data_IF_790093593487
#
_entry.id   IF_790093593487
#
_cell.length_a   1.000
_cell.length_b   1.000
_cell.length_c   1.000
_cell.angle_alpha   90.00
_cell.angle_beta   90.00
_cell.angle_gamma   90.00
#
_symmetry.space_group_name_H-M   'P 1'
#
loop_
_entity.id
_entity.type
_entity.pdbx_description
1 polymer ?
#
# COMPACT_ATOMS: atom_id res chain seq x y z
N UNK A 1 -19.02 0.14 -5.99
CA UNK A 1 -18.57 0.34 -7.42
C UNK A 1 -16.72 -0.10 -7.58
N UNK A 2 -16.86 -0.34 -8.95
CA UNK A 2 -15.36 0.14 -9.43
C UNK A 2 -15.08 1.20 -10.17
N UNK A 3 -14.37 1.87 -9.72
CA UNK A 3 -14.06 2.93 -10.36
C UNK A 3 -12.31 3.02 -11.15
N UNK A 4 -12.71 3.81 -12.46
CA UNK A 4 -11.22 3.83 -12.89
C UNK A 4 -10.92 5.14 -12.73
N UNK A 5 -9.22 4.95 -11.93
CA UNK A 5 -8.57 5.62 -11.49
C UNK A 5 -7.89 6.40 -12.57
N UNK A 6 -7.63 7.52 -12.50
CA UNK A 6 -6.68 8.40 -13.25
C UNK A 6 -5.61 9.13 -12.69
N UNK A 7 -4.17 9.86 -12.98
CA UNK A 7 -3.58 9.93 -12.05
C UNK A 7 -3.84 11.36 -11.84
N UNK A 8 -3.71 11.43 -10.84
CA UNK A 8 -4.30 12.55 -9.94
C UNK A 8 -5.48 12.86 -8.93
N UNK A 9 -6.01 11.41 -9.37
CA UNK A 9 -7.70 11.10 -8.68
C UNK A 9 -7.14 11.54 -6.97
N UNK A 10 -8.13 11.52 -5.97
CA UNK A 10 -7.94 11.57 -4.83
C UNK A 10 -8.15 10.14 -4.53
N UNK A 11 -7.75 9.20 -3.45
CA UNK A 11 -7.75 7.96 -3.17
C UNK A 11 -8.31 8.04 -1.36
N UNK A 12 -9.44 7.78 -1.14
CA UNK A 12 -10.04 7.20 0.43
C UNK A 12 -8.95 6.73 1.14
N UNK A 13 -8.84 7.28 2.57
CA UNK A 13 -8.32 6.32 3.70
C UNK A 13 -8.58 4.91 3.67
N UNK A 14 -9.66 4.34 2.72
CA UNK A 14 -10.26 2.95 3.21
C UNK A 14 -10.52 2.70 1.67
N UNK A 15 -9.80 2.01 0.80
CA UNK A 15 -9.78 1.52 -0.63
C UNK A 15 -9.34 0.71 -1.15
N UNK A 16 -10.21 0.28 -2.33
CA UNK A 16 -9.32 -1.05 -3.05
C UNK A 16 -8.72 -0.36 -4.37
N UNK A 17 -7.70 -1.31 -4.86
CA UNK A 17 -6.93 -0.73 -5.88
C UNK A 17 -7.03 -1.95 -6.38
N UNK A 18 -6.75 -2.13 -7.88
CA UNK A 18 -6.96 -3.37 -8.78
C UNK A 18 -5.87 -2.75 -9.92
N UNK A 19 -5.20 -3.55 -10.18
CA UNK A 19 -4.55 -3.16 -11.82
C UNK A 19 -4.71 -4.47 -12.75
N UNK A 20 -4.71 -3.88 -13.80
CA UNK A 20 -5.37 -5.49 -15.22
C UNK A 20 -3.75 -6.46 -15.31
N UNK A 21 -3.39 -6.58 -16.19
CA UNK A 21 -2.58 -7.45 -16.98
C UNK A 21 -1.33 -7.00 -17.57
N UNK A 22 -2.01 -5.91 -18.40
CA UNK A 22 -0.87 -4.76 -18.93
C UNK A 22 -1.09 -3.70 -18.26
N UNK A 23 -0.65 -3.01 -16.55
CA UNK A 23 -0.90 -2.04 -16.04
C UNK A 23 -0.45 -2.19 -15.06
N UNK A 24 -0.23 -0.64 -14.06
CA UNK A 24 0.88 -0.67 -13.33
C UNK A 24 -0.01 0.91 -12.73
N UNK A 25 0.15 1.09 -11.51
CA UNK A 25 0.14 2.28 -10.98
C UNK A 25 0.86 2.48 -9.32
N UNK A 26 0.88 3.72 -9.21
CA UNK A 26 1.87 3.95 -8.33
C UNK A 26 1.19 5.40 -7.27
N UNK A 27 0.84 5.27 -6.43
CA UNK A 27 0.27 6.31 -5.18
C UNK A 27 1.01 6.53 -3.90
N UNK A 28 0.97 7.94 -3.94
CA UNK A 28 1.39 8.81 -3.19
C UNK A 28 0.91 9.28 -1.76
N UNK A 29 1.12 8.75 -0.38
CA UNK A 29 0.26 9.57 0.51
C UNK A 29 0.47 9.89 1.11
N UNK A 30 -0.07 11.42 1.58
CA UNK A 30 -0.20 12.26 2.12
C UNK A 30 1.06 12.16 3.46
N UNK A 31 1.72 11.52 3.59
CA UNK A 31 3.00 10.78 4.77
C UNK A 31 4.59 10.84 3.79
N UNK A 32 3.98 11.14 2.43
CA UNK A 32 5.44 10.67 1.80
C UNK A 32 6.05 9.47 1.80
N UNK A 33 4.66 8.11 1.79
CA UNK A 33 4.86 6.88 1.65
C UNK A 33 4.27 7.02 0.06
N UNK A 34 5.30 5.83 -0.52
CA UNK A 34 5.21 5.70 -1.99
C UNK A 34 4.63 3.87 -2.35
N UNK A 35 3.68 4.01 -3.09
CA UNK A 35 3.34 2.45 -3.46
C UNK A 35 3.10 2.23 -5.25
N UNK A 36 4.08 1.03 -5.47
CA UNK A 36 4.08 0.96 -6.72
C UNK A 36 3.52 -0.14 -6.95
N UNK A 37 2.42 -0.40 -7.44
CA UNK A 37 1.47 -1.69 -8.03
C UNK A 37 1.80 -2.48 -9.28
N UNK A 38 2.49 -3.56 -9.23
CA UNK A 38 2.57 -4.14 -10.38
C UNK A 38 1.37 -4.62 -11.04
N UNK A 39 1.59 -5.27 -12.45
CA UNK A 39 0.75 -5.94 -13.03
C UNK A 39 -0.08 -6.93 -12.25
N UNK A 40 -2.02 -7.18 -12.13
CA UNK A 40 -2.75 -8.11 -11.48
C UNK A 40 -2.72 -8.45 -10.16
N UNK A 41 -2.35 -7.04 -9.49
CA UNK A 41 -2.38 -6.35 -8.22
C UNK A 41 -3.87 -6.17 -7.84
N UNK A 42 -4.06 -7.04 -6.49
CA UNK A 42 -5.28 -6.81 -5.96
C UNK A 42 -4.63 -6.36 -4.74
N UNK A 43 -4.96 -4.90 -4.34
CA UNK A 43 -4.40 -4.12 -2.69
C UNK A 43 -5.38 -3.56 -2.41
N UNK A 44 -5.66 -3.83 -0.84
CA UNK A 44 -6.45 -3.26 0.20
C UNK A 44 -5.96 -2.27 1.04
N UNK A 45 -6.08 -1.08 0.99
CA UNK A 45 -6.08 0.29 1.72
C UNK A 45 -6.36 -0.17 2.58
N UNK A 46 -6.55 -0.49 3.99
CA UNK A 46 -7.44 -0.53 4.82
C UNK A 46 -7.36 0.27 6.03
N UNK A 47 -6.63 1.12 6.18
CA UNK A 47 -6.22 2.08 7.14
C UNK A 47 -4.87 2.92 6.14
N UNK A 48 -5.67 4.36 6.63
CA UNK A 48 -4.30 5.45 6.20
C UNK A 48 -5.19 6.29 6.99
N UNK A 49 -4.14 7.14 8.08
CA UNK A 49 -4.78 8.23 8.75
C UNK A 49 -3.05 9.08 8.56
N UNK A 50 -3.13 10.48 8.55
CA UNK A 50 -1.43 11.22 8.84
C UNK A 50 -2.57 12.78 9.51
N UNK A 51 -2.03 12.77 10.25
CA UNK A 51 -1.91 14.44 10.88
C UNK A 51 -0.24 14.94 10.75
N UNK A 52 -0.52 16.00 9.54
CA UNK A 52 0.65 16.86 9.42
C UNK A 52 1.66 17.74 10.44
N UNK A 53 0.98 18.15 11.26
CA UNK A 53 1.31 19.19 12.39
C UNK A 53 2.05 18.02 13.46
N UNK A 54 1.57 16.80 13.80
CA UNK A 54 2.55 16.06 14.97
C UNK A 54 2.88 15.07 13.98
N UNK A 55 2.71 14.56 12.50
CA UNK A 55 3.37 13.65 12.20
C UNK A 55 3.40 11.88 12.60
N UNK A 56 2.05 12.42 13.12
CA UNK A 56 1.63 10.60 13.70
C UNK A 56 0.45 10.37 12.64
N UNK A 57 0.26 9.06 12.86
CA UNK A 57 -0.89 8.58 11.71
C UNK A 57 -0.49 7.04 12.15
N UNK A 58 -1.08 6.34 11.23
CA UNK A 58 -1.22 4.72 11.09
C UNK A 58 -1.74 4.53 9.34
N UNK A 59 -0.53 3.69 8.65
CA UNK A 59 -0.67 2.71 7.86
C UNK A 59 -1.02 1.24 7.54
N UNK A 60 -2.28 0.85 7.02
CA UNK A 60 -2.55 -0.79 7.18
C UNK A 60 -2.69 -1.07 5.68
N UNK A 61 -1.97 -1.80 5.32
CA UNK A 61 -2.23 -2.30 3.63
C UNK A 61 -2.23 -3.73 3.86
N UNK A 62 -3.34 -4.28 3.19
CA UNK A 62 -3.20 -5.95 2.79
C UNK A 62 -2.97 -6.00 0.97
N UNK A 63 -2.19 -6.68 0.50
CA UNK A 63 -1.92 -7.50 -0.20
C UNK A 63 -2.54 -8.86 -0.39
N UNK A 64 -3.60 -8.73 -1.37
CA UNK A 64 -4.32 -9.97 -1.57
C UNK A 64 -3.98 -10.93 -2.84
N UNK A 65 -3.06 -10.26 -3.85
CA UNK A 65 -2.49 -10.97 -4.91
C UNK A 65 -1.44 -9.87 -6.20
N UNK A 66 -0.77 -10.46 -6.39
CA UNK A 66 0.46 -9.42 -7.45
C UNK A 66 1.51 -9.19 -6.43
N UNK A 67 1.95 -8.20 -7.05
CA UNK A 67 3.47 -7.25 -6.34
C UNK A 67 3.19 -6.05 -6.01
N UNK A 68 3.80 -5.61 -4.94
CA UNK A 68 3.47 -4.00 -4.70
C UNK A 68 5.02 -4.08 -4.18
N UNK A 69 5.86 -2.69 -4.50
CA UNK A 69 7.25 -1.97 -3.68
C UNK A 69 6.37 -1.04 -2.72
N UNK A 70 6.50 -1.31 -1.89
CA UNK A 70 6.02 0.12 -0.68
C UNK A 70 7.85 0.77 -0.27
N UNK A 71 7.85 2.62 -0.25
CA UNK A 71 8.47 3.32 0.35
C UNK A 71 8.44 3.93 1.81
N UNK A 72 8.66 3.79 2.88
CA UNK A 72 7.82 4.21 3.89
C UNK A 72 8.11 5.47 4.02
N UNK A 73 6.68 6.52 4.20
CA UNK A 73 6.88 7.81 4.66
C UNK A 73 7.61 8.11 6.07
N UNK A 74 6.84 9.26 6.68
CA UNK A 74 6.64 10.04 7.71
C UNK A 74 6.49 8.79 8.95
N UNK A 75 5.35 8.18 8.66
CA UNK A 75 4.64 7.55 9.97
C UNK A 75 5.62 6.33 10.12
N UNK A 76 5.83 5.57 9.61
CA UNK A 76 6.89 4.46 9.29
C UNK A 76 8.32 5.00 9.78
N UNK A 77 8.96 6.20 9.54
CA UNK A 77 9.95 6.46 9.85
C UNK A 77 9.31 6.94 11.46
N UNK A 78 8.55 7.50 12.33
CA UNK A 78 8.67 7.74 13.57
C UNK A 78 7.93 7.03 14.23
N UNK A 79 7.14 6.00 13.91
CA UNK A 79 6.66 4.66 14.52
C UNK A 79 6.07 3.89 13.53
N UNK A 80 7.58 2.82 13.20
CA UNK A 80 7.53 1.85 12.47
C UNK A 80 6.09 0.64 12.57
N UNK A 81 5.58 0.72 14.08
CA UNK A 81 4.83 -0.46 14.48
C UNK A 81 3.64 0.14 13.88
N UNK A 82 3.25 1.49 13.77
CA UNK A 82 1.90 2.12 13.19
C UNK A 82 1.79 1.70 11.11
N UNK A 83 2.93 1.02 10.95
CA UNK A 83 2.51 0.66 9.72
C UNK A 83 2.92 -0.78 9.59
N UNK A 84 1.52 -1.95 9.02
CA UNK A 84 1.64 -2.81 8.62
C UNK A 84 1.33 -2.88 7.52
N UNK A 85 2.07 -3.95 6.52
CA UNK A 85 1.65 -4.72 5.60
C UNK A 85 1.32 -6.13 5.81
N UNK A 86 0.20 -6.62 5.46
CA UNK A 86 -0.24 -8.33 5.39
C UNK A 86 -0.62 -8.66 4.20
N UNK A 87 -0.37 -10.19 3.94
CA UNK A 87 -0.49 -11.24 2.91
C UNK A 87 -1.62 -11.70 3.53
N UNK A 88 -2.13 -12.85 2.20
CA UNK A 88 -3.35 -14.17 3.12
C UNK A 88 -2.31 -14.83 4.03
N UNK A 89 -1.14 -14.99 3.70
CA UNK A 89 -0.12 -16.19 4.23
C UNK A 89 0.86 -15.00 5.20
N UNK A 90 0.87 -14.23 5.30
CA UNK A 90 1.99 -13.22 5.92
C UNK A 90 1.58 -11.96 6.49
N UNK A 91 2.28 -11.44 8.33
CA UNK A 91 2.07 -9.81 8.25
C UNK A 91 3.66 -9.70 8.25
N UNK A 92 3.82 -8.54 7.98
CA UNK A 92 4.91 -7.90 7.27
C UNK A 92 4.92 -6.82 8.21
N UNK A 93 5.80 -6.92 9.43
CA UNK A 93 6.03 -5.60 10.38
C UNK A 93 7.11 -4.45 9.66
N UNK A 94 7.25 -3.28 9.55
CA UNK A 94 7.72 -2.62 8.78
C UNK A 94 8.86 -1.78 9.82
N UNK A 95 10.22 -1.65 9.81
CA UNK A 95 11.12 -0.63 10.61
C UNK A 95 12.15 0.27 9.90
N UNK A 96 11.37 0.89 9.09
CA UNK A 96 12.11 1.91 8.02
C UNK A 96 12.44 0.85 6.94
N UNK A 97 12.05 1.06 5.50
CA UNK A 97 11.93 0.33 4.44
C UNK A 97 11.69 0.36 3.40
N UNK A 98 12.52 0.15 1.90
CA UNK A 98 12.15 0.01 0.83
C UNK A 98 12.29 -1.73 0.52
N UNK A 99 11.07 -1.80 0.41
CA UNK A 99 10.94 -3.30 -0.07
C UNK A 99 9.68 -3.81 -0.88
N UNK A 100 10.11 -4.47 -1.46
CA UNK A 100 9.05 -5.41 -2.62
C UNK A 100 8.30 -6.85 -1.98
N UNK A 101 6.78 -6.67 -1.71
CA UNK A 101 6.20 -7.76 -1.77
C UNK A 101 5.54 -8.81 -2.63
N UNK A 102 5.71 -9.69 -2.93
CA UNK A 102 4.87 -10.47 -4.20
C UNK A 102 3.84 -11.56 -3.49
N UNK A 103 2.60 -11.57 -3.41
CA UNK A 103 1.87 -12.42 -3.61
C UNK A 103 1.16 -13.06 -4.08
N UNK A 104 1.56 -14.42 -5.03
CA UNK A 104 1.31 -15.06 -6.09
C UNK A 104 0.87 -16.06 -5.44
N UNK A 105 -0.81 -16.49 -5.93
CA UNK A 105 -0.83 -18.09 -5.64
C UNK A 105 0.06 -18.88 -7.03
N UNK A 106 1.33 -19.70 -6.82
CA UNK A 106 1.87 -20.21 -7.13
C UNK A 106 0.55 -21.76 -7.53
N UNK A 107 0.24 -21.33 -8.31
CA UNK A 107 -0.17 -22.68 -8.37
C UNK A 107 0.37 -24.18 -8.47
N UNK A 108 -0.05 -25.21 -7.83
CA UNK A 108 0.03 -26.06 -7.32
C UNK A 108 0.86 -26.53 -8.64
#
# INVERSE_FOLDING_TARGET
EERRVQPGDRIASTERLMTGRDSAASLVLRDGTVMALGPRTNVDLSRFSYDATTQEGSLAVRLVRGSMRMITGLIGRGNPDAVTVATRTATIGIRGTDFIVSADEEAP
#
